data_IF_739505275604
#
_entry.id   IF_739505275604
#
_cell.length_a   1.000
_cell.length_b   1.000
_cell.length_c   1.000
_cell.angle_alpha   90.00
_cell.angle_beta   90.00
_cell.angle_gamma   90.00
#
_symmetry.space_group_name_H-M   'P 1'
#
loop_
_entity.id
_entity.type
_entity.pdbx_description
1 polymer ?
#
# COMPACT_ATOMS: atom_id res chain seq x y z
N UNK A 1 26.57 -29.25 2.94
CA UNK A 1 25.62 -28.18 3.45
C UNK A 1 24.76 -27.39 2.85
N UNK A 2 23.87 -27.14 3.78
CA UNK A 2 22.64 -26.18 3.09
C UNK A 2 22.56 -24.94 2.70
N UNK A 3 22.47 -25.12 1.14
CA UNK A 3 22.63 -23.33 0.79
C UNK A 3 21.34 -22.97 1.08
N UNK A 4 21.24 -21.48 1.31
CA UNK A 4 19.85 -20.92 1.49
C UNK A 4 20.18 -19.79 0.25
N UNK A 5 19.34 -19.55 -0.35
CA UNK A 5 18.96 -18.69 -0.99
C UNK A 5 18.59 -17.37 -0.67
N UNK A 6 19.33 -16.23 -1.13
CA UNK A 6 19.22 -14.52 -0.63
C UNK A 6 17.55 -14.47 -0.36
N UNK A 7 17.54 -14.68 0.23
CA UNK A 7 15.55 -13.83 0.07
C UNK A 7 15.82 -12.51 0.10
N UNK A 8 15.80 -12.17 -1.51
CA UNK A 8 15.20 -11.14 -2.06
C UNK A 8 14.29 -10.30 -2.15
N UNK A 9 13.38 -10.92 -1.30
CA UNK A 9 11.74 -10.70 -1.31
C UNK A 9 11.28 -9.40 -0.50
N UNK A 10 12.52 -9.27 0.67
CA UNK A 10 12.28 -7.85 1.87
C UNK A 10 12.56 -6.77 0.87
N UNK A 11 12.96 -6.60 0.03
CA UNK A 11 13.52 -5.37 -0.93
C UNK A 11 11.73 -5.03 -1.54
N UNK A 12 11.03 -5.83 -1.72
CA UNK A 12 10.33 -5.93 -2.83
C UNK A 12 8.46 -4.94 -2.43
N UNK A 13 8.60 -4.97 -1.10
CA UNK A 13 7.34 -4.54 0.04
C UNK A 13 8.45 -3.43 1.07
N UNK A 14 8.72 -2.24 0.29
CA UNK A 14 9.07 -1.43 1.43
C UNK A 14 7.76 -0.69 2.31
N UNK A 15 7.54 -1.16 3.21
CA UNK A 15 6.12 -0.22 3.85
C UNK A 15 7.05 0.59 4.73
N UNK A 16 6.53 1.99 4.77
CA UNK A 16 6.93 3.02 5.58
C UNK A 16 5.82 3.41 6.67
N UNK A 17 5.68 3.26 7.69
CA UNK A 17 4.55 4.00 8.36
C UNK A 17 3.74 2.91 8.01
N UNK A 18 3.43 1.79 7.84
CA UNK A 18 2.02 1.11 7.54
C UNK A 18 1.59 1.58 5.94
N UNK A 19 1.90 2.47 5.47
CA UNK A 19 1.49 2.83 3.76
C UNK A 19 2.79 2.50 2.88
N UNK A 20 2.94 1.59 1.75
CA UNK A 20 3.81 1.50 1.05
C UNK A 20 4.22 2.93 0.00
N UNK A 21 5.18 2.59 -0.56
CA UNK A 21 6.26 4.18 -0.22
C UNK A 21 5.57 5.24 -1.29
N UNK A 22 4.55 4.43 -2.38
CA UNK A 22 3.64 5.37 -3.07
C UNK A 22 2.67 6.12 -2.10
N UNK A 23 1.74 5.83 -1.42
CA UNK A 23 1.28 6.22 -0.74
C UNK A 23 1.45 6.82 0.30
N UNK A 24 2.59 6.57 0.89
CA UNK A 24 3.77 7.19 1.60
C UNK A 24 3.67 9.10 1.15
N UNK A 25 4.30 9.01 0.11
CA UNK A 25 4.81 9.60 -0.88
C UNK A 25 4.04 11.10 -1.25
N UNK A 26 2.76 10.31 -1.60
CA UNK A 26 1.21 11.41 -1.55
C UNK A 26 1.28 11.84 -0.18
N UNK A 27 1.24 10.74 1.12
CA UNK A 27 1.13 11.91 2.17
C UNK A 27 2.13 12.79 2.37
N UNK A 28 3.62 12.71 2.12
CA UNK A 28 4.56 13.69 2.32
C UNK A 28 4.21 14.91 1.47
N UNK A 29 3.89 14.54 0.57
CA UNK A 29 3.23 15.76 -0.34
C UNK A 29 2.17 16.74 0.05
N UNK A 30 1.09 16.38 0.60
CA UNK A 30 0.35 16.61 0.88
C UNK A 30 0.77 17.83 2.52
N UNK A 31 1.30 16.94 3.17
CA UNK A 31 2.40 17.45 4.58
C UNK A 31 3.24 19.07 3.92
N UNK A 32 3.80 18.94 2.88
CA UNK A 32 4.79 19.84 2.27
C UNK A 32 3.80 21.05 1.58
N UNK A 33 2.46 20.57 0.98
CA UNK A 33 1.79 21.46 0.63
C UNK A 33 0.90 22.15 1.93
N UNK A 34 0.60 21.44 2.67
CA UNK A 34 0.01 21.84 4.00
C UNK A 34 0.84 23.21 5.11
N UNK A 35 2.14 22.36 4.62
CA UNK A 35 3.25 23.30 5.38
C UNK A 35 3.34 25.48 4.47
N UNK A 36 3.44 25.13 2.99
CA UNK A 36 3.32 26.12 2.37
C UNK A 36 2.20 27.43 3.01
N UNK A 37 0.96 26.43 2.16
CA UNK A 37 -0.57 27.15 2.72
C UNK A 37 -0.25 27.84 4.33
N UNK A 38 0.33 27.21 5.42
CA UNK A 38 0.54 27.38 6.36
C UNK A 38 1.60 28.73 6.72
N UNK A 39 2.48 29.17 6.24
CA UNK A 39 3.06 30.10 5.78
C UNK A 39 2.69 31.28 5.61
N UNK A 40 1.78 30.82 4.34
CA UNK A 40 1.65 32.11 3.46
C UNK A 40 0.19 32.64 4.18
N UNK A 41 -1.35 31.97 4.76
CA UNK A 41 -2.21 32.40 4.98
C UNK A 41 -2.38 32.53 6.60
N UNK A 42 -1.84 31.96 7.41
CA UNK A 42 -1.47 32.39 8.91
C UNK A 42 -2.95 32.81 9.76
N UNK A 43 -4.01 31.70 8.85
CA UNK A 43 -5.66 31.45 9.66
C UNK A 43 -5.70 30.78 10.30
N UNK A 44 -6.21 31.37 11.62
CA UNK A 44 -6.40 29.95 12.61
C UNK A 44 -7.05 28.47 12.20
N UNK A 45 -8.33 29.06 11.67
CA UNK A 45 -9.29 28.10 11.04
C UNK A 45 -8.72 27.07 9.53
N UNK A 46 -7.90 27.90 9.10
CA UNK A 46 -6.97 27.15 8.03
C UNK A 46 -6.28 26.35 8.72
N UNK A 47 -5.51 26.69 9.73
CA UNK A 47 -3.84 25.62 10.59
C UNK A 47 -5.10 24.52 11.18
N UNK A 48 -6.54 24.71 11.68
CA UNK A 48 -6.97 23.39 11.87
C UNK A 48 -7.54 22.67 11.16
N UNK A 49 -8.64 23.32 9.64
CA UNK A 49 -8.47 22.80 8.59
C UNK A 49 -8.14 21.97 8.26
N UNK A 50 -6.44 22.35 7.70
CA UNK A 50 -5.18 21.26 7.36
C UNK A 50 -4.89 19.92 7.89
N UNK A 51 -4.96 20.19 9.72
CA UNK A 51 -4.54 19.62 10.63
C UNK A 51 -5.40 18.38 10.42
N UNK A 52 -6.47 18.88 10.39
CA UNK A 52 -8.17 17.21 10.48
C UNK A 52 -8.01 16.77 8.59
N UNK A 53 -7.81 17.71 8.11
CA UNK A 53 -7.33 16.98 6.33
C UNK A 53 -6.14 16.03 6.43
N UNK A 54 -4.98 16.65 6.92
CA UNK A 54 -4.18 15.79 6.46
C UNK A 54 -4.09 14.35 7.72
N UNK A 55 -5.10 14.59 8.90
CA UNK A 55 -5.29 13.37 9.50
C UNK A 55 -6.50 12.61 8.89
N UNK A 56 -6.97 13.10 8.13
CA UNK A 56 -8.11 12.06 7.54
C UNK A 56 -7.74 11.59 6.45
N UNK A 57 -6.84 12.06 5.53
CA UNK A 57 -6.08 11.67 4.41
C UNK A 57 -4.75 10.22 4.80
N UNK A 58 -4.46 10.08 6.12
CA UNK A 58 -3.53 9.32 6.81
C UNK A 58 -4.46 8.04 6.94
N UNK A 59 -5.56 8.24 7.63
CA UNK A 59 -6.44 6.99 7.83
C UNK A 59 -7.08 6.88 6.79
N UNK A 60 -7.38 7.76 5.66
CA UNK A 60 -8.12 6.67 4.40
C UNK A 60 -6.91 6.09 4.06
N UNK A 61 -5.85 6.83 3.44
CA UNK A 61 -4.87 6.41 2.94
C UNK A 61 -4.17 4.47 3.55
N UNK A 62 -4.25 4.17 4.79
CA UNK A 62 -3.78 3.40 5.96
C UNK A 62 -5.37 2.43 5.78
N UNK A 63 -6.41 2.81 5.45
CA UNK A 63 -7.63 1.91 5.51
C UNK A 63 -7.41 1.54 3.93
N UNK A 64 -6.96 2.16 2.93
CA UNK A 64 -6.84 1.66 1.75
C UNK A 64 -5.80 0.58 1.36
N UNK A 65 -4.58 0.86 1.94
CA UNK A 65 -3.30 -0.26 2.33
C UNK A 65 -3.70 -1.12 3.09
N UNK A 66 -4.50 -1.06 4.26
CA UNK A 66 -4.74 -2.46 4.48
C UNK A 66 -5.68 -3.30 4.13
N UNK A 67 -6.62 -2.98 2.98
CA UNK A 67 -7.77 -3.38 2.85
C UNK A 67 -7.09 -4.07 1.25
N UNK A 68 -6.26 -5.11 1.07
CA UNK A 68 -5.06 -5.22 -0.30
C UNK A 68 -6.28 -5.70 -1.32
N UNK A 69 -7.47 -6.23 -1.41
CA UNK A 69 -8.85 -6.24 -1.99
C UNK A 69 -8.67 -5.24 -3.28
N UNK A 70 -8.80 -3.92 -2.94
CA UNK A 70 -8.59 -2.51 -3.59
C UNK A 70 -7.77 -2.50 -4.31
N UNK A 71 -6.48 -3.19 -4.51
CA UNK A 71 -5.52 -3.31 -5.28
C UNK A 71 -4.69 -4.44 -5.83
N UNK A 72 -6.19 -5.21 -5.67
CA UNK A 72 -6.49 -6.70 -6.78
C UNK A 72 -6.61 -6.25 -8.36
N UNK A 73 -5.48 -5.35 -8.75
CA UNK A 73 -5.80 -4.81 -10.20
C UNK A 73 -5.07 -5.99 -10.72
N UNK A 74 -6.10 -6.99 -11.35
CA UNK A 74 -5.75 -8.11 -12.08
C UNK A 74 -4.61 -9.42 -11.50
N UNK A 75 -5.04 -9.98 -9.94
CA UNK A 75 -4.64 -11.49 -10.38
C UNK A 75 -4.94 -12.21 -11.73
N UNK A 76 -3.55 -11.83 -12.56
CA UNK A 76 -4.35 -12.27 -14.28
C UNK A 76 -3.96 -13.70 -14.35
N UNK A 77 -3.68 -14.51 -13.53
CA UNK A 77 -3.38 -15.38 -13.52
C UNK A 77 -4.21 -16.05 -12.38
N UNK A 78 -4.87 -17.22 -12.49
CA UNK A 78 -4.83 -18.31 -11.17
C UNK A 78 -3.96 -19.28 -11.31
N UNK A 79 -3.25 -19.77 -10.14
CA UNK A 79 -2.33 -19.99 -9.42
C UNK A 79 -2.07 -21.62 -10.23
N UNK A 80 -3.35 -22.40 -10.45
CA UNK A 80 -3.58 -23.65 -10.95
C UNK A 80 -4.01 -23.66 -12.56
N UNK A 81 -3.58 -23.33 -13.28
CA UNK A 81 -3.84 -24.17 -14.77
C UNK A 81 -3.01 -25.72 -14.64
N UNK A 82 -3.54 -26.60 -14.51
CA UNK A 82 -2.76 -27.58 -14.62
C UNK A 82 -3.33 -28.47 -15.79
N UNK A 83 -2.68 -29.29 -16.38
CA UNK A 83 -2.78 -29.76 -17.99
C UNK A 83 -2.61 -31.27 -17.78
N UNK A 84 -2.93 -31.39 -15.83
CA UNK A 84 -3.45 -32.87 -15.83
C UNK A 84 -4.16 -33.41 -16.69
N UNK A 85 -4.45 -34.08 -17.50
CA UNK A 85 -5.61 -34.73 -18.19
C UNK A 85 -6.02 -35.43 -16.93
N UNK A 86 -7.40 -35.24 -16.54
CA UNK A 86 -8.16 -36.00 -15.85
C UNK A 86 -8.36 -37.71 -16.13
N UNK A 87 -7.43 -38.08 -15.74
CA UNK A 87 -7.35 -39.75 -15.94
C UNK A 87 -8.77 -40.28 -14.66
N UNK A 88 -9.31 -40.26 -14.50
CA UNK A 88 -9.74 -40.88 -13.56
C UNK A 88 -10.22 -41.97 -12.49
N UNK A 89 -8.83 -41.91 -12.42
CA UNK A 89 -8.34 -43.38 -11.89
C UNK A 89 -8.07 -42.89 -10.22
N UNK A 90 -9.18 -42.90 -9.26
CA UNK A 90 -8.84 -42.53 -7.81
C UNK A 90 -7.99 -44.32 -8.14
N UNK A 91 -6.68 -43.95 -6.97
CA UNK A 91 -5.52 -44.64 -6.32
C UNK A 91 -6.03 -44.56 -4.82
N UNK A 92 -6.68 -45.73 -4.11
CA UNK A 92 -6.99 -45.28 -2.82
C UNK A 92 -5.44 -45.72 -2.21
#
# INVERSE_FOLDING_TARGET
>A
MKRFEPYRNIRKKAVIFGLPISLFALMMMSILASLMVIIFSFSFGVIIGIFIFNTALYVALTRISNNPQLFQMAKAFPKIISNKRNSGFDYE
#
